data_IF_274260462779
#
_entry.id   IF_274260462779
#
_cell.length_a   1.000
_cell.length_b   1.000
_cell.length_c   1.000
_cell.angle_alpha   90.00
_cell.angle_beta   90.00
_cell.angle_gamma   90.00
#
_symmetry.space_group_name_H-M   'P 1'
#
loop_
_entity.id
_entity.type
_entity.pdbx_description
1 polymer ?
#
# COMPACT_ATOMS: atom_id res chain seq x y z
N UNK A 1 2.09 -20.61 12.61
CA UNK A 1 3.65 -20.77 13.14
C UNK A 1 4.29 -19.74 12.82
N UNK A 2 5.10 -19.53 13.61
CA UNK A 2 6.11 -18.43 13.79
C UNK A 2 7.91 -18.97 13.58
N UNK A 3 8.57 -18.33 12.31
CA UNK A 3 9.85 -18.79 12.44
C UNK A 3 10.68 -17.51 12.52
N UNK A 4 12.49 -17.66 12.55
CA UNK A 4 13.43 -16.62 12.57
C UNK A 4 13.79 -17.58 11.37
N UNK A 5 14.34 -16.40 10.32
CA UNK A 5 15.06 -16.69 9.42
C UNK A 5 15.88 -15.46 8.63
N UNK A 6 17.16 -16.51 8.24
CA UNK A 6 18.17 -15.19 7.74
C UNK A 6 17.89 -14.76 6.10
N UNK A 7 16.56 -15.10 5.58
CA UNK A 7 16.21 -15.37 3.95
C UNK A 7 15.03 -15.15 3.67
N UNK A 8 14.73 -14.18 3.47
CA UNK A 8 12.66 -13.94 2.79
C UNK A 8 12.41 -15.04 1.66
N UNK A 9 12.98 -15.67 0.77
CA UNK A 9 13.21 -16.22 -0.48
C UNK A 9 12.60 -17.52 0.56
N UNK A 10 13.51 -18.40 0.95
CA UNK A 10 12.89 -19.51 1.68
C UNK A 10 11.59 -19.49 2.18
N UNK A 11 10.92 -18.82 2.98
CA UNK A 11 9.84 -18.80 3.53
C UNK A 11 8.90 -18.48 2.59
N UNK A 12 8.91 -18.03 1.52
CA UNK A 12 8.21 -17.39 0.16
C UNK A 12 8.22 -18.59 -0.33
N UNK A 13 8.97 -19.20 -1.36
CA UNK A 13 8.94 -20.55 -1.81
C UNK A 13 8.11 -21.51 -1.44
N UNK A 14 8.68 -21.87 0.31
CA UNK A 14 8.21 -22.97 0.72
C UNK A 14 6.48 -22.65 1.16
N UNK A 15 6.17 -21.32 1.61
CA UNK A 15 4.68 -21.18 1.49
C UNK A 15 4.23 -21.19 0.22
N UNK A 16 4.54 -20.60 -1.03
CA UNK A 16 4.08 -20.63 -2.08
C UNK A 16 3.53 -22.36 -2.86
N UNK A 17 4.68 -22.77 -2.09
CA UNK A 17 4.58 -24.44 -2.83
C UNK A 17 3.20 -25.03 -2.34
N UNK A 18 3.05 -24.95 -1.21
CA UNK A 18 1.91 -25.37 -0.32
C UNK A 18 0.78 -24.79 -0.50
N UNK A 19 0.53 -23.31 -1.24
CA UNK A 19 -0.91 -22.75 -1.18
C UNK A 19 -0.60 -22.65 -2.48
N UNK A 20 -0.30 -22.30 -2.94
CA UNK A 20 -0.15 -22.18 -4.72
C UNK A 20 0.29 -20.24 -5.02
N UNK A 21 0.09 -19.65 -5.64
CA UNK A 21 0.78 -18.31 -5.80
C UNK A 21 -0.36 -17.66 -5.53
N UNK A 22 -1.51 -17.55 -4.86
CA UNK A 22 -2.31 -16.79 -4.82
C UNK A 22 -2.61 -16.56 -2.84
N UNK A 23 -1.57 -15.68 -2.55
CA UNK A 23 -1.71 -15.32 -1.19
C UNK A 23 -0.92 -14.25 -1.00
N UNK A 24 -0.94 -13.65 0.27
CA UNK A 24 -0.98 -12.34 0.90
C UNK A 24 0.23 -12.26 1.35
N UNK A 25 1.20 -11.39 1.43
CA UNK A 25 1.97 -10.87 2.27
C UNK A 25 1.59 -9.48 3.08
N UNK A 26 2.17 -9.76 4.14
CA UNK A 26 2.52 -8.44 5.27
C UNK A 26 3.39 -8.28 5.29
N UNK A 27 3.95 -7.20 5.53
CA UNK A 27 5.19 -6.75 6.49
C UNK A 27 5.21 -5.71 7.34
N UNK A 28 5.69 -5.66 8.54
CA UNK A 28 6.22 -4.72 9.18
C UNK A 28 7.37 -5.05 9.79
N UNK A 29 7.70 -3.63 10.27
CA UNK A 29 9.37 -3.91 11.38
C UNK A 29 8.67 -3.26 13.29
N UNK A 30 9.79 -4.34 13.44
CA UNK A 30 9.43 -4.27 15.20
C UNK A 30 11.24 -4.11 15.10
N UNK A 31 11.60 -3.17 16.23
CA UNK A 31 12.43 -3.03 17.11
C UNK A 31 12.81 -3.88 18.22
N UNK A 32 13.96 -4.57 18.34
CA UNK A 32 13.81 -5.28 19.47
C UNK A 32 14.44 -4.45 20.71
N UNK A 33 14.42 -4.94 22.29
CA UNK A 33 14.66 -4.81 23.17
C UNK A 33 16.58 -4.06 23.64
N UNK A 34 17.58 -4.91 22.38
CA UNK A 34 18.72 -4.82 22.02
C UNK A 34 19.13 -3.79 20.80
N UNK A 35 18.10 -2.99 20.49
CA UNK A 35 18.38 -2.18 19.31
C UNK A 35 18.35 -2.58 17.96
N UNK A 36 18.22 -3.85 17.97
CA UNK A 36 17.87 -4.98 16.43
C UNK A 36 16.89 -4.61 15.86
N UNK A 37 16.75 -4.22 14.59
CA UNK A 37 15.45 -4.37 13.51
C UNK A 37 15.24 -5.46 13.35
N UNK A 38 13.97 -6.07 13.24
CA UNK A 38 13.66 -6.94 12.58
C UNK A 38 12.20 -6.91 11.82
N UNK A 39 11.63 -7.73 10.91
CA UNK A 39 11.02 -7.53 9.83
C UNK A 39 10.02 -8.38 10.36
N UNK A 40 9.30 -8.64 10.43
CA UNK A 40 7.92 -9.34 10.23
C UNK A 40 6.89 -9.62 9.34
N UNK A 41 7.49 -10.45 8.59
CA UNK A 41 6.89 -10.95 7.32
C UNK A 41 5.48 -11.94 7.87
N UNK A 42 4.19 -11.74 7.39
CA UNK A 42 3.01 -12.77 7.14
C UNK A 42 2.56 -13.29 6.24
N UNK A 43 2.35 -14.34 5.91
CA UNK A 43 1.98 -14.98 4.71
C UNK A 43 0.75 -15.49 4.96
N UNK A 44 -0.19 -15.15 4.04
CA UNK A 44 -1.79 -15.24 4.74
C UNK A 44 -2.53 -16.22 2.85
N UNK A 45 -2.77 -17.10 3.31
CA UNK A 45 -3.60 -18.29 2.36
C UNK A 45 -4.65 -18.73 3.01
N UNK A 46 -5.67 -18.93 1.88
CA UNK A 46 -6.71 -19.68 2.52
C UNK A 46 -6.43 -21.09 3.23
N UNK A 47 -5.73 -21.59 2.71
CA UNK A 47 -5.36 -22.67 3.73
C UNK A 47 -4.67 -22.75 4.97
N UNK A 48 -4.12 -21.55 5.06
CA UNK A 48 -3.34 -21.20 6.33
C UNK A 48 -2.33 -19.91 6.12
N UNK A 49 -1.65 -19.14 7.67
CA UNK A 49 -1.19 -18.39 7.88
C UNK A 49 0.44 -18.61 8.04
N UNK A 50 1.20 -18.25 7.47
CA UNK A 50 2.91 -17.94 8.25
C UNK A 50 3.57 -16.99 8.73
N UNK A 51 4.38 -16.76 9.60
CA UNK A 51 5.12 -15.28 10.14
C UNK A 51 6.25 -15.96 10.44
N UNK A 52 7.20 -14.58 9.83
CA UNK A 52 8.60 -15.49 9.99
C UNK A 52 9.11 -13.42 10.72
N UNK A 53 9.98 -13.43 11.11
CA UNK A 53 10.85 -12.95 11.25
C UNK A 53 12.22 -12.85 10.83
N UNK A 54 13.03 -11.62 10.45
CA UNK A 54 14.06 -12.00 9.55
C UNK A 54 14.57 -10.08 10.15
N UNK A 55 16.15 -10.54 10.16
CA UNK A 55 16.89 -9.10 10.37
C UNK A 55 16.84 -8.19 9.11
N UNK A 56 17.16 -6.96 9.73
CA UNK A 56 16.59 -6.31 8.54
C UNK A 56 17.75 -6.11 7.69
N UNK A 57 19.07 -6.71 8.26
CA UNK A 57 19.98 -6.30 6.82
C UNK A 57 19.57 -7.73 6.02
N UNK A 58 19.55 -8.88 6.73
CA UNK A 58 18.85 -9.90 5.80
C UNK A 58 17.90 -9.79 4.60
N UNK A 59 16.94 -8.65 5.37
CA UNK A 59 15.97 -8.65 4.81
C UNK A 59 16.02 -8.01 3.28
N UNK A 60 17.16 -6.99 3.30
CA UNK A 60 17.68 -6.02 2.45
C UNK A 60 18.76 -7.23 1.53
N UNK A 61 19.36 -7.82 1.80
CA UNK A 61 20.62 -8.90 0.79
C UNK A 61 19.96 -9.59 -0.13
N UNK A 62 18.34 -9.47 0.36
CA UNK A 62 17.71 -10.58 -1.14
C UNK A 62 16.73 -9.72 -1.40
N UNK A 63 16.40 -8.36 -1.31
CA UNK A 63 15.33 -7.47 -2.31
C UNK A 63 14.84 -8.12 -3.41
N UNK A 64 15.95 -8.32 -4.18
CA UNK A 64 16.07 -8.47 -5.92
C UNK A 64 15.16 -9.56 -6.47
N UNK A 65 15.01 -11.25 -5.22
CA UNK A 65 14.81 -12.27 -5.20
C UNK A 65 13.31 -12.26 -5.11
N UNK A 66 12.96 -11.57 -4.06
CA UNK A 66 11.53 -11.88 -3.14
C UNK A 66 10.63 -10.68 -3.68
N UNK A 67 10.97 -9.75 -4.21
CA UNK A 67 10.28 -8.73 -5.09
C UNK A 67 9.69 -9.35 -6.33
N UNK A 68 10.03 -9.89 -6.49
CA UNK A 68 9.93 -10.80 -8.05
C UNK A 68 8.64 -11.49 -7.86
N UNK A 69 8.78 -12.27 -6.57
CA UNK A 69 7.18 -13.38 -6.40
C UNK A 69 6.73 -12.63 -5.49
N UNK A 70 6.35 -11.77 -4.71
CA UNK A 70 5.26 -10.85 -4.83
C UNK A 70 4.03 -10.50 -5.81
N UNK A 71 2.85 -10.99 -5.22
CA UNK A 71 1.96 -10.39 -6.02
C UNK A 71 0.83 -9.60 -5.30
N UNK A 72 0.78 -9.94 -3.71
CA UNK A 72 0.63 -8.27 -2.92
C UNK A 72 1.07 -8.21 -1.76
N UNK A 73 1.00 -6.91 -1.24
CA UNK A 73 1.93 -6.58 -0.66
C UNK A 73 1.16 -5.43 0.30
N UNK A 74 1.70 -5.80 2.16
CA UNK A 74 0.54 -4.78 3.09
C UNK A 74 1.48 -4.19 3.52
N UNK A 75 2.05 -3.08 3.55
CA UNK A 75 3.02 -2.00 4.56
C UNK A 75 2.35 -1.69 5.84
N UNK A 76 3.14 -2.42 6.74
CA UNK A 76 2.50 -1.42 8.20
C UNK A 76 3.87 -0.68 8.34
N UNK A 77 3.96 0.87 9.01
CA UNK A 77 4.44 1.28 9.60
C UNK A 77 5.65 1.74 8.35
N UNK A 78 4.87 2.62 7.52
CA UNK A 78 5.29 3.23 6.11
C UNK A 78 7.08 3.99 6.29
N UNK A 79 6.47 4.74 7.66
CA UNK A 79 8.12 5.35 7.66
C UNK A 79 9.01 4.48 7.67
N UNK A 80 8.87 3.78 8.86
CA UNK A 80 10.48 2.66 8.29
C UNK A 80 10.87 1.89 7.14
N UNK A 81 9.32 1.34 6.79
CA UNK A 81 9.75 0.57 5.47
C UNK A 81 9.97 1.42 3.96
N UNK A 82 9.94 2.13 4.01
CA UNK A 82 10.13 3.33 2.49
C UNK A 82 11.69 4.07 3.06
N UNK A 83 12.08 3.39 4.03
CA UNK A 83 13.88 3.96 4.06
C UNK A 83 14.70 2.97 3.74
N UNK A 84 13.67 0.98 4.20
CA UNK A 84 14.32 -0.32 3.74
C UNK A 84 14.16 -0.05 2.05
N UNK A 85 12.87 -0.08 1.66
CA UNK A 85 12.67 -0.30 0.56
C UNK A 85 13.04 0.55 -0.94
N UNK A 86 13.42 2.23 -1.11
CA UNK A 86 13.95 3.26 -1.92
C UNK A 86 14.10 2.24 -2.97
N UNK A 87 13.33 2.71 -4.49
CA UNK A 87 13.43 2.34 -5.57
C UNK A 87 13.40 0.56 -5.86
N UNK A 88 13.22 0.15 -4.93
CA UNK A 88 12.51 -1.17 -5.40
C UNK A 88 12.06 -1.66 -6.13
N UNK A 89 12.09 -2.85 -7.03
CA UNK A 89 11.20 -3.14 -8.20
C UNK A 89 10.59 -4.40 -7.81
N UNK A 90 9.05 -4.06 -8.04
CA UNK A 90 7.75 -5.33 -7.78
C UNK A 90 7.21 -6.26 -9.23
N UNK A 91 7.90 -6.60 -9.70
CA UNK A 91 7.35 -6.78 -11.26
C UNK A 91 6.20 -7.77 -11.16
N UNK A 92 5.94 -8.39 -10.54
CA UNK A 92 4.68 -9.21 -10.04
C UNK A 92 3.45 -8.21 -9.50
N UNK A 93 3.75 -7.49 -8.63
CA UNK A 93 2.63 -6.76 -7.65
C UNK A 93 1.60 -6.54 -8.28
N UNK A 94 0.20 -7.12 -7.80
CA UNK A 94 -1.02 -6.57 -8.76
C UNK A 94 -1.99 -5.84 -7.26
N UNK A 95 -1.38 -5.91 -6.16
CA UNK A 95 -1.97 -5.16 -5.08
C UNK A 95 -0.84 -5.06 -4.23
N UNK A 96 -1.07 -3.17 -3.60
CA UNK A 96 -0.31 -2.70 -2.52
C UNK A 96 -1.30 -2.46 -1.57
N UNK A 97 -1.30 -2.50 -0.54
CA UNK A 97 -2.18 -1.60 0.67
C UNK A 97 -0.47 -0.96 1.77
N UNK A 98 -0.99 0.14 1.73
CA UNK A 98 -0.96 1.14 2.59
C UNK A 98 -1.12 1.41 4.18
N UNK A 99 -0.88 0.99 5.30
CA UNK A 99 -1.63 1.33 6.45
C UNK A 99 -1.00 2.61 6.87
N UNK A 100 -1.69 3.44 6.64
CA UNK A 100 -1.45 5.19 6.43
C UNK A 100 -1.77 5.73 8.00
N UNK A 101 -1.81 4.90 9.19
CA UNK A 101 -2.49 5.01 10.20
C UNK A 101 -1.38 5.96 11.12
N UNK A 102 -0.10 6.56 10.62
CA UNK A 102 1.00 6.94 11.19
C UNK A 102 0.42 7.90 10.96
N UNK A 103 0.67 9.27 12.09
CA UNK A 103 0.16 10.75 12.10
C UNK A 103 0.64 11.65 11.19
N UNK A 104 1.83 10.85 10.36
CA UNK A 104 2.66 11.20 9.63
C UNK A 104 1.79 11.52 7.74
N UNK A 105 1.90 12.61 7.28
CA UNK A 105 1.21 12.46 5.44
C UNK A 105 2.72 11.77 4.89
N UNK A 106 2.29 10.75 4.04
CA UNK A 106 3.36 10.70 2.81
C UNK A 106 4.45 11.16 2.19
N UNK A 107 3.82 12.66 2.43
CA UNK A 107 4.41 13.56 1.93
C UNK A 107 5.95 14.03 2.54
N UNK A 108 6.18 13.47 4.20
CA UNK A 108 7.04 13.82 4.79
C UNK A 108 8.69 12.72 4.36
N UNK A 109 7.99 11.32 3.92
CA UNK A 109 9.07 10.63 3.53
C UNK A 109 9.67 10.73 2.30
N UNK A 110 11.04 11.25 2.00
CA UNK A 110 11.96 11.45 0.94
C UNK A 110 12.20 9.88 0.39
N UNK A 111 11.64 9.76 -0.49
CA UNK A 111 12.05 8.09 -1.05
C UNK A 111 11.81 7.95 -2.23
N UNK A 112 13.01 7.57 -3.30
CA UNK A 112 12.51 6.76 -4.62
C UNK A 112 11.73 5.51 -4.30
N UNK A 113 10.92 6.27 -5.54
CA UNK A 113 9.03 5.60 -5.47
C UNK A 113 9.57 4.28 -5.62
N UNK A 114 8.74 3.32 -5.62
CA UNK A 114 8.25 1.59 -5.70
C UNK A 114 8.03 1.94 -7.31
N UNK A 115 8.86 0.81 -8.01
CA UNK A 115 8.77 0.60 -9.01
C UNK A 115 7.92 -0.76 -9.43
N UNK A 116 6.49 -0.71 -9.66
CA UNK A 116 5.19 -1.70 -9.73
C UNK A 116 4.75 -1.86 -11.33
N UNK A 117 5.16 -1.93 -12.14
CA UNK A 117 4.95 -2.18 -13.57
C UNK A 117 3.19 -3.05 -14.02
N UNK A 118 2.85 -3.62 -12.87
CA UNK A 118 1.59 -4.40 -13.22
C UNK A 118 0.54 -4.21 -11.97
N UNK A 119 0.75 -3.30 -11.31
CA UNK A 119 -0.06 -2.94 -10.34
C UNK A 119 -1.67 -2.43 -10.63
N UNK A 120 -2.55 -3.12 -10.20
CA UNK A 120 -4.10 -3.60 -10.16
C UNK A 120 -4.71 -2.25 -9.53
N UNK A 121 -3.99 -2.52 -8.18
CA UNK A 121 -5.05 -2.17 -6.94
C UNK A 121 -3.90 -1.40 -5.42
N UNK A 122 -4.23 -0.13 -5.69
CA UNK A 122 -3.59 0.77 -4.73
C UNK A 122 -4.26 0.92 -3.24
N UNK A 123 -4.36 1.03 -2.59
CA UNK A 123 -5.15 0.64 -0.88
C UNK A 123 -4.34 1.65 -0.22
N UNK A 124 -4.45 3.08 0.66
CA UNK A 124 -4.51 3.77 1.26
C UNK A 124 -5.08 3.11 2.41
N UNK A 125 -4.65 2.31 3.49
CA UNK A 125 -5.69 2.11 4.54
C UNK A 125 -5.60 3.23 5.76
N UNK A 126 -6.51 4.02 6.58
CA UNK A 126 -6.20 4.92 7.50
C UNK A 126 -6.79 4.16 8.61
N UNK A 127 -7.44 3.27 8.72
CA UNK A 127 -7.78 2.56 10.13
C UNK A 127 -9.33 3.42 10.62
N UNK A 128 -9.46 2.94 11.87
CA UNK A 128 -10.38 3.51 12.30
C UNK A 128 -10.30 5.00 13.50
N UNK A 129 -9.01 5.22 13.42
CA UNK A 129 -8.97 6.16 14.42
C UNK A 129 -9.37 7.60 13.77
N UNK A 130 -10.67 8.23 14.57
CA UNK A 130 -11.26 9.13 14.09
C UNK A 130 -10.83 10.56 13.50
N UNK A 131 -9.72 11.06 13.63
CA UNK A 131 -9.13 12.43 13.56
C UNK A 131 -8.30 12.61 12.31
N UNK A 132 -8.76 13.12 11.68
CA UNK A 132 -8.16 14.39 10.21
C UNK A 132 -7.81 13.11 9.19
N UNK A 133 -8.77 12.21 8.71
CA UNK A 133 -8.72 11.22 7.78
C UNK A 133 -8.62 12.31 6.23
N UNK A 134 -9.79 12.80 6.29
CA UNK A 134 -10.20 13.77 4.87
C UNK A 134 -8.72 14.13 4.65
N UNK A 135 -8.32 14.94 4.99
CA UNK A 135 -6.80 16.10 5.32
C UNK A 135 -5.55 15.22 4.84
N UNK A 136 -5.10 14.01 5.41
CA UNK A 136 -4.46 12.89 5.43
C UNK A 136 -4.60 12.60 3.96
N UNK A 137 -5.61 12.08 3.60
CA UNK A 137 -5.86 11.29 2.83
C UNK A 137 -5.48 11.85 1.57
N UNK A 138 -6.33 12.96 1.29
CA UNK A 138 -5.52 14.47 0.07
C UNK A 138 -4.06 14.32 -0.18
N UNK A 139 -3.67 14.38 1.58
CA UNK A 139 -2.41 15.08 1.39
C UNK A 139 -1.40 13.85 0.94
N UNK A 140 -1.82 12.89 1.01
CA UNK A 140 -1.27 11.36 0.75
C UNK A 140 -1.42 11.13 -0.97
N UNK A 141 -2.84 11.41 -1.62
CA UNK A 141 -3.08 10.88 -2.88
C UNK A 141 -1.81 12.31 -3.26
N UNK A 142 -1.63 13.60 -3.09
CA UNK A 142 -1.24 14.31 -3.79
C UNK A 142 0.72 14.19 -4.05
N UNK A 143 1.15 13.07 -3.23
CA UNK A 143 2.40 12.88 -3.36
C UNK A 143 2.73 11.04 -3.87
N UNK A 144 1.51 10.43 -4.13
CA UNK A 144 1.40 9.21 -4.58
C UNK A 144 2.29 8.64 -5.95
N UNK A 145 2.02 9.30 -7.09
CA UNK A 145 2.68 9.32 -8.59
C UNK A 145 3.90 10.03 -8.40
N UNK A 146 4.63 10.85 -7.68
CA UNK A 146 5.86 11.55 -7.96
C UNK A 146 6.83 11.03 -6.65
N UNK A 147 6.32 10.18 -5.20
CA UNK A 147 6.91 9.61 -4.37
C UNK A 147 7.01 8.48 -3.95
N UNK A 148 5.84 7.70 -4.18
CA UNK A 148 5.67 7.09 -3.55
C UNK A 148 5.44 5.53 -4.21
N UNK A 149 4.81 5.57 -5.80
CA UNK A 149 4.97 4.68 -6.65
C UNK A 149 5.17 5.61 -8.32
N UNK A 150 6.21 4.95 -8.65
CA UNK A 150 6.33 4.42 -10.25
C UNK A 150 5.37 3.56 -10.97
N UNK A 151 4.66 4.11 -11.69
CA UNK A 151 3.62 3.88 -12.72
C UNK A 151 3.83 3.66 -13.92
N UNK A 152 5.23 4.53 -14.46
CA UNK A 152 5.46 4.49 -15.66
C UNK A 152 4.53 5.72 -16.34
N UNK A 153 4.39 5.19 -17.37
CA UNK A 153 3.26 5.75 -18.16
C UNK A 153 1.86 5.63 -18.13
N UNK A 154 1.70 4.79 -16.94
CA UNK A 154 0.26 3.71 -17.08
C UNK A 154 -0.43 4.15 -15.82
N UNK A 155 -2.09 4.40 -15.82
CA UNK A 155 -2.90 4.56 -14.85
C UNK A 155 -3.18 3.27 -14.17
N UNK A 156 -3.84 3.60 -12.99
CA UNK A 156 -4.42 2.88 -12.19
C UNK A 156 -5.78 2.90 -12.25
N UNK A 157 -6.41 1.49 -12.74
CA UNK A 157 -8.26 1.58 -12.80
C UNK A 157 -8.34 2.21 -11.64
N UNK A 158 -8.27 1.79 -10.32
CA UNK A 158 -8.56 1.97 -9.03
C UNK A 158 -7.98 2.32 -7.49
N UNK A 159 -7.87 2.89 -7.00
CA UNK A 159 -7.47 3.28 -6.04
C UNK A 159 -8.23 3.26 -4.87
N UNK A 160 -8.19 2.59 -3.47
CA UNK A 160 -9.10 2.38 -2.64
C UNK A 160 -8.37 3.52 -0.95
N UNK A 161 -9.37 4.28 -0.79
CA UNK A 161 -9.07 4.33 0.43
C UNK A 161 -10.12 3.86 1.40
N UNK A 162 -9.61 3.59 2.61
CA UNK A 162 -10.05 3.08 3.53
C UNK A 162 -9.90 3.63 4.91
N UNK A 163 -10.93 3.65 5.86
CA UNK A 163 -10.89 4.06 7.49
C UNK A 163 -12.07 4.08 7.61
N UNK A 164 -12.16 5.04 8.82
CA UNK A 164 -13.45 5.05 9.43
C UNK A 164 -14.47 6.43 8.99
N UNK A 165 -15.70 6.33 9.48
CA UNK A 165 -16.61 7.46 8.56
C UNK A 165 -16.45 8.37 8.27
N UNK A 166 -15.67 9.26 9.11
CA UNK A 166 -15.12 10.23 8.38
C UNK A 166 -14.34 10.47 7.15
N UNK A 167 -14.04 8.92 6.91
CA UNK A 167 -13.14 9.11 5.09
C UNK A 167 -14.36 9.51 4.25
N UNK A 168 -15.69 9.01 4.23
CA UNK A 168 -16.89 9.15 3.61
C UNK A 168 -17.19 10.95 3.38
N UNK A 169 -16.54 11.83 4.62
CA UNK A 169 -16.39 13.05 4.09
C UNK A 169 -15.81 13.43 2.76
N UNK A 170 -14.95 12.70 2.59
CA UNK A 170 -14.12 13.05 0.87
C UNK A 170 -15.17 13.70 0.01
N UNK A 171 -14.82 14.73 -0.47
CA UNK A 171 -15.46 15.20 -1.68
C UNK A 171 -14.67 14.88 -3.48
N UNK A 172 -15.60 14.97 -4.56
CA UNK A 172 -14.19 15.40 -5.55
C UNK A 172 -13.04 15.62 -5.76
N UNK A 173 -13.79 17.21 -5.33
CA UNK A 173 -12.80 18.67 -5.19
C UNK A 173 -11.25 18.11 -4.59
N UNK A 174 -11.67 17.14 -3.53
CA UNK A 174 -10.48 16.64 -2.41
C UNK A 174 -9.72 15.60 -3.10
N UNK A 175 -9.81 15.26 -4.51
CA UNK A 175 -9.45 14.09 -5.16
C UNK A 175 -8.68 14.90 -6.24
N UNK A 176 -7.94 15.95 -6.33
CA UNK A 176 -7.19 16.23 -7.82
C UNK A 176 -5.96 15.15 -8.18
N UNK A 177 -5.23 15.17 -7.11
CA UNK A 177 -4.26 14.32 -6.70
C UNK A 177 -4.20 12.91 -7.32
N UNK A 178 -5.42 12.22 -6.98
CA UNK A 178 -5.66 10.62 -7.36
C UNK A 178 -5.50 11.06 -9.08
N UNK A 179 -6.49 11.72 -9.67
CA UNK A 179 -6.47 12.13 -10.98
C UNK A 179 -5.62 11.89 -12.36
N UNK A 180 -4.60 12.20 -11.17
CA UNK A 180 -3.18 11.87 -11.89
C UNK A 180 -2.80 10.23 -12.08
N UNK A 181 -2.90 9.66 -11.25
CA UNK A 181 -2.10 8.33 -11.27
C UNK A 181 -3.62 6.67 -11.18
N UNK A 182 -4.82 7.54 -11.15
CA UNK A 182 -5.69 6.14 -10.95
C UNK A 182 -7.25 7.25 -12.05
N UNK A 183 -7.96 6.25 -12.34
CA UNK A 183 -8.98 6.47 -13.07
C UNK A 183 -10.53 6.21 -11.78
N UNK A 184 -10.45 5.24 -11.27
CA UNK A 184 -11.91 5.49 -9.93
C UNK A 184 -10.52 5.32 -8.83
N UNK A 185 -11.13 6.06 -7.79
CA UNK A 185 -11.30 6.55 -6.73
C UNK A 185 -12.59 5.27 -5.71
N UNK A 186 -12.22 4.41 -4.53
CA UNK A 186 -13.43 3.86 -3.90
C UNK A 186 -13.42 4.49 -2.42
N UNK A 187 -13.85 4.65 -1.77
CA UNK A 187 -13.78 4.90 -0.33
C UNK A 187 -14.55 4.18 -0.36
N UNK A 188 -14.36 3.77 1.26
CA UNK A 188 -14.95 2.48 2.18
C UNK A 188 -14.57 2.91 3.62
N UNK A 189 -15.90 2.70 4.21
CA UNK A 189 -15.61 2.78 5.51
C UNK A 189 -15.86 1.59 6.49
N UNK A 190 -14.65 1.37 7.54
CA UNK A 190 -14.58 -0.19 7.43
C UNK A 190 -15.83 -0.19 8.52
N UNK A 191 -16.72 0.38 9.61
CA UNK A 191 -17.22 -0.08 10.37
C UNK A 191 -18.75 -0.08 9.59
N UNK A 192 -18.96 0.69 9.29
CA UNK A 192 -20.64 0.59 8.23
C UNK A 192 -20.29 -0.16 6.90
N UNK A 193 -19.14 -0.49 6.08
CA UNK A 193 -18.94 -1.08 5.09
C UNK A 193 -19.68 -0.25 4.04
N UNK A 194 -19.65 1.08 4.49
CA UNK A 194 -20.32 1.85 3.04
C UNK A 194 -19.83 1.98 2.29
N UNK A 195 -19.60 2.43 0.74
CA UNK A 195 -19.12 2.75 -0.45
C UNK A 195 -19.27 3.71 -1.25
N UNK A 196 -18.38 4.45 -1.11
CA UNK A 196 -17.99 5.78 -2.41
C UNK A 196 -17.56 5.86 -3.55
N UNK A 197 -17.91 5.88 -4.25
CA UNK A 197 -16.92 5.75 -5.91
C UNK A 197 -17.15 7.29 -6.51
N UNK A 198 -15.84 7.48 -6.69
CA UNK A 198 -15.54 8.93 -7.63
C UNK A 198 -14.97 8.37 -8.96
N UNK A 199 -15.51 9.28 -9.83
CA UNK A 199 -14.75 8.62 -11.15
C UNK A 199 -13.68 9.89 -11.54
N UNK A 200 -13.00 9.67 -12.56
CA UNK A 200 -12.60 11.04 -13.19
C UNK A 200 -13.20 11.34 -14.42
N UNK A 201 -13.94 10.79 -15.28
CA UNK A 201 -15.24 11.41 -16.38
C UNK A 201 -16.01 12.08 -15.69
N UNK A 202 -16.44 12.02 -14.60
CA UNK A 202 -17.51 13.21 -13.81
C UNK A 202 -15.99 14.77 -13.83
N UNK A 203 -15.10 14.13 -13.56
CA UNK A 203 -14.27 16.02 -13.69
C UNK A 203 -14.86 16.67 -15.26
N UNK A 204 -15.02 15.49 -15.96
CA UNK A 204 -14.27 16.45 -17.33
C UNK A 204 -15.29 16.62 -17.66
N UNK A 205 -16.72 16.25 -17.32
CA UNK A 205 -18.06 16.78 -17.99
C UNK A 205 -18.51 17.76 -17.21
N UNK A 206 -18.11 18.11 -16.07
CA UNK A 206 -19.30 19.28 -14.87
C UNK A 206 -18.17 20.66 -15.52
N UNK A 207 -17.45 20.87 -16.13
CA UNK A 207 -17.31 22.26 -16.91
C UNK A 207 -18.38 22.76 -17.63
N UNK A 208 -19.31 22.68 -18.28
CA UNK A 208 -20.02 23.30 -19.28
C UNK A 208 -21.88 22.90 -19.12
N UNK A 209 -21.86 23.62 -18.01
CA UNK A 209 -23.35 23.71 -17.62
C UNK A 209 -23.27 24.35 -16.93
N UNK A 210 -23.58 25.71 -17.15
CA UNK A 210 -23.96 26.90 -16.27
C UNK A 210 -24.43 28.28 -16.66
N UNK A 211 -24.87 28.28 -18.30
CA UNK A 211 -25.10 29.66 -18.52
C UNK A 211 -26.19 29.76 -19.32
N UNK A 212 -27.14 29.86 -18.90
CA UNK A 212 -28.71 30.42 -19.37
C UNK A 212 -29.43 31.38 -18.85
#
# INVERSE_FOLDING_TARGET
MWLESSSVSRPLRWFTVRTGAAWRTKIAIRTTFDGTEMVDMELEAEEGAMRVSIPSPDFLADATSWTASVTTLSLHGIRDLFALLPGCTFPALQALTLLAHEVCPLSHYRTEPLVVPVLQIFILDFGTVHQGHVFKARKCLEVVPDRVLSLRERRLPTARLVGGVDILKLQWDDLPGAWKFCDTVCVEDVESKEIRVFSRVEAECGGEAGGD
#
